data_IF_448603289327
#
_entry.id   IF_448603289327
#
_cell.length_a   1.000
_cell.length_b   1.000
_cell.length_c   1.000
_cell.angle_alpha   90.00
_cell.angle_beta   90.00
_cell.angle_gamma   90.00
#
_symmetry.space_group_name_H-M   'P 1'
#
loop_
_entity.id
_entity.type
_entity.pdbx_description
1 polymer ?
#
# COMPACT_ATOMS: atom_id res chain seq x y z
N UNK A 1 -2.54 -30.57 -13.00
CA UNK A 1 -3.27 -29.17 -13.59
C UNK A 1 -2.35 -28.50 -14.20
N UNK A 2 -3.16 -28.37 -15.98
CA UNK A 2 -3.12 -27.46 -17.10
C UNK A 2 -2.70 -26.52 -16.88
N UNK A 3 -1.49 -25.44 -16.99
CA UNK A 3 -1.69 -24.19 -16.85
C UNK A 3 -2.43 -23.50 -17.91
N UNK A 4 -3.45 -22.64 -17.55
CA UNK A 4 -4.09 -21.82 -18.66
C UNK A 4 -3.20 -20.88 -19.69
N UNK A 5 -3.13 -21.39 -20.92
CA UNK A 5 -2.39 -20.40 -21.98
C UNK A 5 -2.54 -18.91 -21.36
N UNK A 6 -1.42 -18.26 -22.24
CA UNK A 6 -1.41 -16.37 -21.51
C UNK A 6 -2.88 -15.50 -22.39
N UNK A 7 -2.97 -16.38 -23.24
CA UNK A 7 -4.49 -15.71 -23.83
C UNK A 7 -5.33 -16.18 -22.99
N UNK A 8 -5.92 -17.41 -22.85
CA UNK A 8 -6.46 -17.84 -21.78
C UNK A 8 -7.03 -17.01 -20.96
N UNK A 9 -5.77 -16.86 -19.76
CA UNK A 9 -5.72 -16.35 -19.00
C UNK A 9 -5.81 -14.22 -19.13
N UNK A 10 -5.52 -13.93 -20.36
CA UNK A 10 -6.15 -12.71 -20.87
C UNK A 10 -7.67 -12.90 -20.32
N UNK A 11 -7.98 -13.53 -21.75
CA UNK A 11 -9.37 -13.71 -21.77
C UNK A 11 -10.38 -13.46 -20.21
N UNK A 12 -10.12 -14.34 -19.69
CA UNK A 12 -10.83 -14.33 -17.82
C UNK A 12 -10.48 -13.55 -17.62
N UNK A 13 -9.11 -12.36 -17.43
CA UNK A 13 -9.14 -11.38 -16.52
C UNK A 13 -10.25 -10.56 -16.95
N UNK A 14 -10.32 -10.68 -18.58
CA UNK A 14 -10.85 -9.24 -18.85
C UNK A 14 -12.75 -9.80 -18.88
N UNK A 15 -12.98 -11.08 -19.06
CA UNK A 15 -14.29 -11.04 -18.43
C UNK A 15 -14.55 -10.89 -17.30
N UNK A 16 -13.70 -11.08 -16.21
CA UNK A 16 -14.16 -11.14 -14.60
C UNK A 16 -14.24 -9.61 -14.28
N UNK A 17 -13.04 -8.28 -15.09
CA UNK A 17 -13.22 -7.39 -15.13
C UNK A 17 -14.75 -6.76 -15.43
N UNK A 18 -14.96 -7.01 -16.70
CA UNK A 18 -16.59 -6.59 -17.35
C UNK A 18 -17.56 -7.05 -16.05
N UNK A 19 -17.79 -8.22 -15.79
CA UNK A 19 -18.51 -8.45 -14.58
C UNK A 19 -18.80 -8.34 -13.30
N UNK A 20 -17.66 -7.79 -13.21
CA UNK A 20 -16.89 -6.19 -11.93
C UNK A 20 -17.77 -5.24 -12.40
N UNK A 21 -17.61 -4.75 -13.32
CA UNK A 21 -18.32 -3.29 -13.60
C UNK A 21 -19.75 -3.29 -13.74
N UNK A 22 -20.19 -4.33 -14.65
CA UNK A 22 -21.91 -4.68 -14.71
C UNK A 22 -22.18 -4.97 -13.37
N UNK A 23 -21.90 -5.68 -12.59
CA UNK A 23 -21.98 -5.87 -10.94
C UNK A 23 -22.48 -4.77 -9.82
N UNK A 24 -21.46 -3.92 -10.57
CA UNK A 24 -21.27 -1.98 -9.79
C UNK A 24 -22.33 -1.55 -10.12
N UNK A 25 -22.64 -1.63 -11.76
CA UNK A 25 -23.72 -0.86 -12.15
C UNK A 25 -25.30 -1.00 -11.27
N UNK A 26 -25.21 -2.43 -11.79
CA UNK A 26 -26.41 -2.69 -10.38
C UNK A 26 -26.22 -2.61 -9.06
N UNK A 27 -26.00 -2.68 -8.17
CA UNK A 27 -25.38 -2.01 -7.48
C UNK A 27 -25.66 -0.84 -6.58
N UNK A 28 -25.00 0.10 -7.78
CA UNK A 28 -25.62 1.67 -7.74
C UNK A 28 -26.77 1.75 -7.76
N UNK A 29 -28.24 0.88 -8.86
CA UNK A 29 -29.34 0.67 -9.33
C UNK A 29 -29.49 0.54 -7.84
N UNK A 30 -28.96 -0.26 -6.81
CA UNK A 30 -29.80 -0.78 -5.63
C UNK A 30 -29.48 0.29 -4.59
N UNK A 31 -28.85 1.49 -4.30
CA UNK A 31 -28.37 2.23 -3.58
C UNK A 31 -26.94 1.84 -2.56
N UNK A 32 -26.70 0.67 -3.28
CA UNK A 32 -25.42 -0.35 -2.76
C UNK A 32 -23.92 0.27 -2.91
N UNK A 33 -23.74 1.49 -2.81
CA UNK A 33 -22.33 2.16 -3.52
C UNK A 33 -21.12 2.07 -2.78
N UNK A 34 -21.37 1.30 -1.25
CA UNK A 34 -19.68 0.94 -1.11
C UNK A 34 -19.51 -0.69 -1.67
N UNK A 35 -20.59 -1.43 -1.99
CA UNK A 35 -20.14 -2.91 -2.49
C UNK A 35 -19.84 -2.27 -3.99
N UNK A 36 -20.90 -1.50 -4.79
CA UNK A 36 -20.41 -1.66 -6.19
C UNK A 36 -19.15 -1.32 -6.26
N UNK A 37 -18.50 -0.08 -5.54
CA UNK A 37 -17.08 0.36 -5.35
C UNK A 37 -16.40 -0.80 -4.89
N UNK A 38 -15.92 -1.58 -4.06
CA UNK A 38 -15.51 -2.74 -3.43
C UNK A 38 -15.47 -3.63 -5.27
N UNK A 39 -17.14 -3.87 -5.81
CA UNK A 39 -16.91 -4.56 -7.00
C UNK A 39 -15.90 -4.13 -8.32
N UNK A 40 -15.46 -2.71 -8.29
CA UNK A 40 -14.62 -2.10 -8.77
C UNK A 40 -13.37 -2.31 -8.63
N UNK A 41 -12.74 -2.20 -7.07
CA UNK A 41 -11.64 -2.34 -6.76
C UNK A 41 -10.82 -4.30 -6.67
N UNK A 42 -12.16 -4.97 -6.42
CA UNK A 42 -11.98 -6.08 -6.70
C UNK A 42 -11.25 -6.80 -8.58
N UNK A 43 -11.97 -5.51 -9.23
CA UNK A 43 -11.15 -5.70 -10.70
C UNK A 43 -9.97 -5.27 -11.14
N UNK A 44 -9.23 -4.58 -10.45
CA UNK A 44 -8.20 -3.50 -10.41
C UNK A 44 -7.38 -4.69 -9.89
N UNK A 45 -7.76 -5.28 -8.46
CA UNK A 45 -6.64 -6.20 -7.32
C UNK A 45 -6.96 -7.48 -8.44
N UNK A 46 -7.42 -8.25 -8.53
CA UNK A 46 -7.86 -9.89 -8.96
C UNK A 46 -7.46 -9.57 -10.44
N UNK A 47 -7.61 -9.07 -11.33
CA UNK A 47 -7.51 -8.82 -12.58
C UNK A 47 -6.64 -8.13 -13.30
N UNK A 48 -6.56 -7.24 -12.56
CA UNK A 48 -5.55 -6.32 -12.85
C UNK A 48 -6.37 -5.23 -14.01
N UNK A 49 -7.65 -5.12 -14.11
CA UNK A 49 -8.68 -3.84 -14.99
C UNK A 49 -7.91 -3.87 -16.22
N UNK A 50 -7.72 -5.30 -17.31
CA UNK A 50 -7.03 -4.71 -18.56
C UNK A 50 -8.05 -3.98 -19.81
N UNK A 51 -6.95 -2.76 -19.97
CA UNK A 51 -7.49 -1.71 -20.26
C UNK A 51 -9.03 -1.35 -19.72
N UNK A 52 -9.26 -1.03 -18.91
CA UNK A 52 -10.41 -0.59 -18.24
C UNK A 52 -9.80 0.12 -16.92
N UNK A 53 -8.64 0.54 -16.45
CA UNK A 53 -8.27 0.82 -15.27
C UNK A 53 -8.73 2.28 -15.02
N UNK A 54 -8.70 3.42 -16.37
CA UNK A 54 -9.14 4.42 -16.02
C UNK A 54 -10.44 4.80 -16.34
N UNK A 55 -11.31 3.74 -16.70
CA UNK A 55 -12.97 3.59 -16.45
C UNK A 55 -13.38 3.48 -14.93
N UNK A 56 -12.53 2.23 -14.67
CA UNK A 56 -13.24 2.00 -13.66
C UNK A 56 -12.63 2.99 -12.30
N UNK A 57 -11.47 3.97 -12.65
CA UNK A 57 -11.54 4.84 -11.33
C UNK A 57 -12.25 6.12 -11.77
N UNK A 58 -12.65 6.27 -13.05
CA UNK A 58 -14.01 7.16 -13.29
C UNK A 58 -14.92 7.09 -12.15
N UNK A 59 -15.51 5.62 -12.59
CA UNK A 59 -16.79 5.03 -12.18
C UNK A 59 -16.56 4.95 -10.52
N UNK A 60 -15.53 4.81 -9.61
CA UNK A 60 -15.43 4.81 -8.24
C UNK A 60 -15.84 6.41 -7.90
N UNK A 61 -14.96 6.87 -8.62
CA UNK A 61 -14.85 8.60 -8.41
C UNK A 61 -16.23 9.15 -8.30
N UNK A 62 -17.23 9.05 -9.37
CA UNK A 62 -18.21 9.33 -9.61
C UNK A 62 -19.40 8.77 -8.73
N UNK A 63 -19.30 7.04 -8.34
CA UNK A 63 -19.74 6.87 -6.69
C UNK A 63 -19.30 7.63 -5.52
N UNK A 64 -18.39 7.74 -5.12
CA UNK A 64 -18.02 8.21 -4.69
C UNK A 64 -18.26 9.96 -4.32
N UNK A 65 -18.14 10.33 -5.07
CA UNK A 65 -18.87 11.83 -5.20
C UNK A 65 -20.74 12.29 -5.36
N UNK A 66 -21.41 10.52 -5.42
CA UNK A 66 -22.72 10.53 -4.87
C UNK A 66 -23.19 10.25 -3.48
N UNK A 67 -21.94 9.24 -2.17
CA UNK A 67 -22.10 9.41 -1.32
C UNK A 67 -21.65 10.40 -0.35
N UNK A 68 -21.13 11.31 -0.60
CA UNK A 68 -20.96 12.47 -0.30
C UNK A 68 -19.62 12.90 0.40
N UNK A 69 -18.81 13.45 0.09
CA UNK A 69 -17.19 13.53 0.74
C UNK A 69 -17.77 13.73 2.11
N UNK A 70 -16.81 13.22 3.15
CA UNK A 70 -16.56 13.49 4.54
C UNK A 70 -15.50 14.80 4.03
N UNK A 71 -15.70 15.69 4.53
CA UNK A 71 -14.73 17.14 4.45
C UNK A 71 -13.37 16.98 3.91
N UNK A 72 -13.09 17.94 2.83
CA UNK A 72 -12.05 18.40 2.37
C UNK A 72 -10.78 18.50 3.45
N UNK A 73 -9.67 17.51 3.58
CA UNK A 73 -9.18 17.63 4.43
C UNK A 73 -8.29 18.88 4.66
N UNK A 74 -8.27 19.36 5.66
CA UNK A 74 -7.13 20.46 5.87
C UNK A 74 -6.44 19.94 6.70
N UNK A 75 -4.63 20.47 6.33
CA UNK A 75 -4.17 20.10 7.57
C UNK A 75 -3.48 21.01 8.34
N UNK A 76 -4.71 21.61 8.47
CA UNK A 76 -4.27 22.77 9.79
C UNK A 76 -4.46 21.86 11.34
N UNK A 77 -3.99 21.58 11.89
CA UNK A 77 -3.79 20.81 13.29
C UNK A 77 -2.67 19.13 13.67
N UNK A 78 -2.16 18.98 12.66
CA UNK A 78 -1.95 17.51 12.78
C UNK A 78 -0.06 18.00 13.23
N UNK A 79 -0.18 18.29 14.83
CA UNK A 79 1.01 18.49 15.37
C UNK A 79 1.80 17.38 15.00
N UNK A 80 3.11 18.31 14.59
CA UNK A 80 4.97 17.36 14.09
C UNK A 80 4.92 16.79 16.11
N UNK A 81 3.59 15.76 16.41
CA UNK A 81 5.00 14.73 17.32
C UNK A 81 6.06 14.19 16.99
N UNK A 82 7.25 14.60 17.47
CA UNK A 82 8.62 14.26 16.86
C UNK A 82 8.33 12.89 17.08
N UNK A 83 8.62 11.93 15.99
CA UNK A 83 9.07 10.29 16.40
C UNK A 83 10.05 10.28 16.99
N UNK A 84 9.69 9.98 18.64
CA UNK A 84 10.61 9.56 19.07
C UNK A 84 11.24 8.02 18.50
N UNK A 85 12.42 8.16 17.81
CA UNK A 85 13.12 7.01 17.40
C UNK A 85 13.46 5.96 18.49
N UNK A 86 12.56 4.37 18.12
CA UNK A 86 13.00 3.94 19.41
C UNK A 86 13.98 3.11 19.43
N UNK A 87 14.81 3.27 20.59
CA UNK A 87 16.41 2.77 20.42
C UNK A 87 15.97 1.31 20.62
N UNK A 88 16.82 0.80 19.34
CA UNK A 88 16.32 -0.68 19.50
C UNK A 88 17.83 -1.12 20.01
N UNK A 89 17.54 -2.22 20.59
CA UNK A 89 18.89 -2.78 21.35
C UNK A 89 19.36 -3.64 20.47
N UNK A 90 19.84 -3.12 19.06
CA UNK A 90 20.75 -3.76 18.30
C UNK A 90 21.95 -3.05 17.74
N UNK A 91 22.73 -3.15 17.36
CA UNK A 91 24.16 -2.52 17.06
C UNK A 91 24.19 -1.76 15.87
N UNK A 92 23.78 -0.22 16.41
CA UNK A 92 23.57 1.03 15.04
C UNK A 92 24.28 0.74 13.89
N UNK A 93 25.18 0.43 13.59
CA UNK A 93 26.85 0.37 13.18
C UNK A 93 26.76 -0.52 11.80
N UNK A 94 25.74 -1.75 11.33
CA UNK A 94 25.90 -2.70 10.48
C UNK A 94 26.04 -2.03 9.24
N UNK A 95 25.09 -1.11 8.65
CA UNK A 95 25.01 -0.50 7.26
C UNK A 95 25.70 0.98 7.53
N UNK A 96 26.21 1.38 6.39
CA UNK A 96 26.66 2.19 6.55
C UNK A 96 25.89 3.40 6.05
N UNK A 97 25.83 4.78 6.97
CA UNK A 97 25.05 5.98 6.66
C UNK A 97 26.14 6.68 5.55
N UNK A 98 25.50 7.14 4.02
CA UNK A 98 26.46 8.12 3.71
C UNK A 98 25.73 9.26 3.01
N UNK A 99 26.38 10.77 2.71
CA UNK A 99 25.83 11.51 2.14
C UNK A 99 25.12 11.02 0.61
N UNK A 100 24.23 11.82 0.08
CA UNK A 100 23.85 11.69 -1.29
C UNK A 100 25.04 11.12 -2.23
N UNK A 101 25.01 10.05 -3.32
CA UNK A 101 26.48 9.80 -4.06
C UNK A 101 25.54 10.64 -5.22
N UNK A 102 26.83 11.14 -5.88
CA UNK A 102 26.35 11.55 -7.47
C UNK A 102 25.70 9.85 -8.46
N UNK A 103 25.30 10.40 -9.18
CA UNK A 103 24.61 9.10 -10.04
C UNK A 103 26.00 8.46 -10.88
N UNK A 104 27.09 9.55 -10.76
CA UNK A 104 28.16 7.87 -11.40
C UNK A 104 29.12 7.30 -10.42
N UNK A 105 29.10 7.90 -8.70
CA UNK A 105 29.40 7.46 -7.67
C UNK A 105 28.70 6.11 -7.04
N UNK A 106 27.28 6.34 -7.15
CA UNK A 106 26.41 5.56 -6.99
C UNK A 106 26.18 4.27 -8.08
N UNK A 107 26.58 4.75 -9.50
CA UNK A 107 26.81 3.24 -10.32
C UNK A 107 28.22 2.41 -10.20
N UNK A 108 29.07 3.00 -10.06
CA UNK A 108 30.57 2.76 -9.91
C UNK A 108 30.95 2.04 -8.28
N UNK A 109 30.32 2.75 -7.20
CA UNK A 109 30.92 2.61 -5.71
C UNK A 109 30.16 1.77 -5.11
N UNK A 110 28.68 2.85 -4.88
CA UNK A 110 27.76 2.49 -3.48
C UNK A 110 26.80 1.77 -4.00
N UNK A 111 26.55 1.05 -5.52
CA UNK A 111 25.18 0.22 -5.55
C UNK A 111 25.61 -1.30 -4.66
N UNK A 112 27.26 -1.69 -4.76
CA UNK A 112 27.55 -2.90 -4.57
C UNK A 112 27.60 -3.01 -3.22
N UNK A 113 27.23 -2.47 -2.14
CA UNK A 113 26.79 -2.55 -0.87
C UNK A 113 25.47 -2.20 0.06
N UNK A 114 24.72 -2.45 0.67
CA UNK A 114 23.82 -1.90 1.44
C UNK A 114 24.10 -0.71 2.39
N UNK A 115 23.46 0.62 1.70
CA UNK A 115 23.88 1.90 2.37
C UNK A 115 22.35 2.90 3.03
N UNK A 116 22.95 3.60 4.02
CA UNK A 116 21.51 4.62 4.24
C UNK A 116 21.76 5.89 4.01
N UNK A 117 20.99 6.70 3.27
CA UNK A 117 20.69 8.16 3.24
C UNK A 117 19.50 8.53 4.25
N UNK A 118 20.54 9.19 5.31
CA UNK A 118 19.58 9.68 6.52
C UNK A 118 18.96 11.22 5.79
N UNK A 119 17.88 11.16 6.50
CA UNK A 119 17.05 12.54 5.76
C UNK A 119 17.32 12.95 4.29
N UNK A 120 17.57 12.02 3.76
CA UNK A 120 16.88 12.26 2.16
C UNK A 120 15.48 12.71 1.63
N UNK A 121 14.68 12.26 2.32
CA UNK A 121 12.96 11.95 2.12
C UNK A 121 12.57 13.59 2.65
N UNK A 122 13.20 13.70 3.68
CA UNK A 122 13.03 14.97 4.63
C UNK A 122 11.86 15.94 4.19
N UNK A 123 11.99 16.07 3.07
CA UNK A 123 11.53 17.44 2.03
C UNK A 123 10.07 16.54 1.42
N UNK A 124 10.00 15.81 1.04
CA UNK A 124 8.68 15.00 0.64
C UNK A 124 7.54 15.35 0.97
N UNK A 125 6.56 15.66 0.33
CA UNK A 125 5.07 16.00 0.90
C UNK A 125 4.62 14.82 1.65
N UNK A 126 4.83 13.74 1.63
CA UNK A 126 4.16 13.04 2.54
C UNK A 126 4.54 13.23 3.91
N UNK A 127 5.32 13.84 4.03
CA UNK A 127 5.94 14.35 5.91
C UNK A 127 5.35 15.15 5.95
N UNK A 128 4.80 16.59 5.44
CA UNK A 128 3.86 17.36 5.74
C UNK A 128 3.10 17.81 4.69
N UNK A 129 2.92 18.32 3.54
CA UNK A 129 1.69 18.88 3.01
C UNK A 129 0.63 17.64 2.54
N UNK A 130 0.98 16.41 2.55
CA UNK A 130 0.48 15.28 2.38
C UNK A 130 0.63 14.33 3.51
N UNK A 131 0.33 14.02 4.72
CA UNK A 131 0.84 13.59 5.57
C UNK A 131 0.45 12.08 5.38
N UNK A 132 1.41 11.16 5.63
CA UNK A 132 0.86 9.61 5.17
C UNK A 132 0.24 9.19 6.57
N UNK A 133 1.22 9.73 7.54
CA UNK A 133 1.26 9.54 8.90
C UNK A 133 -0.59 9.79 9.48
N UNK A 134 -1.51 10.71 8.74
CA UNK A 134 -2.94 11.14 9.01
C UNK A 134 -3.47 10.04 8.28
N UNK A 135 -4.44 9.51 9.13
CA UNK A 135 -5.73 8.61 8.87
C UNK A 135 -7.04 9.50 7.86
N UNK A 136 -7.09 10.80 8.46
CA UNK A 136 -8.09 11.94 7.87
C UNK A 136 -7.27 11.95 6.50
N UNK A 137 -5.81 12.00 6.24
CA UNK A 137 -5.43 12.26 4.89
C UNK A 137 -5.84 11.27 4.23
N UNK A 138 -5.70 9.75 4.65
CA UNK A 138 -5.47 8.65 3.68
C UNK A 138 -7.03 8.62 3.05
N UNK A 139 -8.55 8.84 4.14
CA UNK A 139 -9.13 8.49 3.78
C UNK A 139 -9.69 9.55 2.90
N UNK A 140 -9.42 11.20 3.11
CA UNK A 140 -9.43 11.90 2.13
C UNK A 140 -9.23 11.63 0.43
N UNK A 141 -8.02 11.18 0.55
CA UNK A 141 -7.54 11.02 -1.09
C UNK A 141 -8.28 9.51 -1.28
N UNK A 142 -8.22 8.85 -0.68
CA UNK A 142 -9.05 7.81 -0.93
C UNK A 142 -10.55 7.66 -1.04
N UNK A 143 -10.69 8.37 -0.31
CA UNK A 143 -12.65 8.50 -0.58
C UNK A 143 -13.34 7.16 -0.04
N UNK A 144 -14.23 6.89 -0.22
CA UNK A 144 -15.34 6.13 0.62
C UNK A 144 -15.35 5.02 -0.05
N UNK A 145 -15.94 3.73 0.97
CA UNK A 145 -15.74 2.33 0.01
C UNK A 145 -14.90 1.78 -0.83
N UNK A 146 -13.55 1.93 -0.48
CA UNK A 146 -12.63 1.04 -0.96
C UNK A 146 -12.32 0.26 -0.22
N UNK A 147 -11.44 -0.64 -1.21
CA UNK A 147 -11.16 -2.39 -0.36
C UNK A 147 -9.50 -2.43 -0.95
N UNK A 148 -8.87 -2.82 0.24
CA UNK A 148 -7.52 -3.48 -0.15
C UNK A 148 -7.20 -4.85 0.07
N UNK A 149 -5.97 -5.35 -0.61
CA UNK A 149 -5.69 -6.86 0.23
C UNK A 149 -4.68 -6.30 1.18
N UNK A 150 -5.38 -6.95 1.86
CA UNK A 150 -4.82 -7.62 3.71
C UNK A 150 -4.20 -9.01 3.95
N UNK A 151 -3.58 -9.07 4.48
CA UNK A 151 -2.14 -10.87 4.44
C UNK A 151 -2.60 -10.39 6.05
N UNK A 152 -2.62 -11.59 6.26
CA UNK A 152 -3.51 -12.13 7.68
C UNK A 152 -2.79 -13.37 8.03
N UNK A 153 -1.73 -13.29 9.33
CA UNK A 153 -0.90 -14.86 9.77
C UNK A 153 0.91 -14.55 9.98
N UNK A 154 0.98 -15.11 10.78
CA UNK A 154 2.31 -14.99 11.25
C UNK A 154 3.78 -15.09 10.00
N UNK A 155 3.26 -15.77 9.65
CA UNK A 155 4.37 -16.27 8.36
C UNK A 155 3.47 -16.55 7.40
N UNK A 156 4.46 -16.52 6.20
CA UNK A 156 3.71 -17.08 4.53
C UNK A 156 4.19 -18.13 4.40
N UNK A 157 5.28 -19.01 5.08
CA UNK A 157 4.77 -20.02 5.53
C UNK A 157 4.46 -21.35 6.54
N UNK A 158 3.58 -20.32 7.00
CA UNK A 158 2.57 -20.98 8.23
C UNK A 158 1.43 -21.62 7.46
N UNK A 159 0.47 -22.48 8.49
CA UNK A 159 -1.04 -22.85 7.49
C UNK A 159 -2.27 -21.53 7.89
N UNK A 160 -1.23 -20.67 9.14
CA UNK A 160 -2.48 -19.77 9.40
C UNK A 160 -2.22 -18.06 8.41
N UNK A 161 -1.27 -18.44 7.65
CA UNK A 161 -1.69 -17.26 6.29
C UNK A 161 -2.56 -17.11 5.37
N UNK A 162 -3.11 -15.83 5.15
CA UNK A 162 -4.22 -16.14 4.29
C UNK A 162 -4.05 -14.93 3.92
N UNK A 163 -4.56 -14.67 2.84
CA UNK A 163 -5.27 -13.22 1.98
C UNK A 163 -7.04 -12.90 2.00
N UNK A 164 -7.04 -11.73 2.60
CA UNK A 164 -7.90 -11.28 2.04
C UNK A 164 -8.61 -9.79 1.91
N UNK A 165 -9.49 -9.53 1.26
CA UNK A 165 -9.87 -8.14 0.41
C UNK A 165 -10.45 -7.89 1.71
N UNK A 166 -10.22 -6.31 2.26
CA UNK A 166 -10.91 -5.76 3.80
C UNK A 166 -11.51 -4.13 3.25
N UNK A 167 -12.39 -3.73 3.62
CA UNK A 167 -12.49 -2.19 3.68
C UNK A 167 -11.07 -1.32 4.13
N UNK A 168 -10.89 -0.58 3.43
CA UNK A 168 -9.77 0.39 3.52
C UNK A 168 -9.79 0.89 5.05
N UNK A 169 -11.06 1.75 5.34
CA UNK A 169 -11.12 2.28 6.88
C UNK A 169 -10.85 1.19 7.36
N UNK A 170 -11.70 0.07 7.85
CA UNK A 170 -11.21 -1.44 8.86
C UNK A 170 -9.27 -1.09 8.55
N UNK A 171 -8.97 -1.84 7.64
CA UNK A 171 -7.67 -1.62 7.38
C UNK A 171 -6.99 -0.35 8.14
N UNK A 172 -7.31 0.67 8.04
CA UNK A 172 -6.56 2.25 8.60
C UNK A 172 -6.80 2.12 9.91
N UNK A 173 -8.18 1.90 10.55
CA UNK A 173 -8.60 1.47 12.02
C UNK A 173 -7.26 0.37 12.75
N UNK A 174 -6.51 -0.57 12.27
CA UNK A 174 -5.87 -1.26 12.84
C UNK A 174 -4.40 -0.38 13.05
N UNK A 175 -4.24 0.60 11.49
CA UNK A 175 -3.16 1.62 12.35
C UNK A 175 -2.94 2.24 13.32
N UNK A 176 -1.67 2.35 14.36
CA UNK A 176 -1.53 3.42 15.31
C UNK A 176 -1.60 4.69 14.71
N UNK A 177 -2.08 5.24 14.25
CA UNK A 177 -1.80 6.37 13.12
C UNK A 177 -2.04 8.47 14.09
N UNK A 178 -2.02 8.93 13.95
CA UNK A 178 -1.47 10.11 14.84
C UNK A 178 -3.09 10.83 15.18
N UNK A 179 -3.72 10.92 14.24
CA UNK A 179 -5.23 11.06 14.15
C UNK A 179 -6.45 10.55 14.74
N UNK A 180 -5.91 9.10 15.02
CA UNK A 180 -6.59 8.42 15.39
C UNK A 180 -6.53 7.84 17.27
N UNK A 181 -7.74 7.52 17.68
CA UNK A 181 -7.31 7.17 18.84
C UNK A 181 -6.28 5.80 19.39
N UNK A 182 -5.70 5.95 20.55
CA UNK A 182 -4.36 4.66 20.20
C UNK A 182 -5.53 3.36 20.44
N UNK A 183 -5.20 2.52 19.03
CA UNK A 183 -5.98 0.91 19.50
C UNK A 183 -4.73 0.18 20.27
N UNK A 184 -5.43 -0.41 20.78
CA UNK A 184 -5.15 -1.70 21.81
C UNK A 184 -5.28 -3.35 20.48
N UNK A 185 -4.72 -3.40 19.72
CA UNK A 185 -4.79 -3.98 18.82
C UNK A 185 -3.22 -4.95 18.27
N UNK A 186 -3.16 -5.52 19.15
CA UNK A 186 -2.15 -6.56 19.87
C UNK A 186 -2.15 -8.20 18.99
N UNK A 187 -2.37 -7.73 17.16
CA UNK A 187 -2.60 -9.10 16.58
C UNK A 187 -2.89 -9.19 15.28
N UNK A 188 -1.25 -8.20 14.37
CA UNK A 188 -1.47 -8.17 13.16
C UNK A 188 -0.12 -8.70 12.45
N UNK A 189 0.26 -9.84 11.81
CA UNK A 189 1.48 -10.16 11.33
C UNK A 189 1.59 -10.10 9.68
N UNK A 190 2.80 -9.83 9.29
CA UNK A 190 3.65 -9.83 8.11
C UNK A 190 2.73 -9.28 6.74
N UNK A 191 3.88 -9.05 5.50
CA UNK A 191 3.38 -8.61 4.05
C UNK A 191 4.12 -9.26 2.87
N UNK A 192 2.92 -9.72 1.57
CA UNK A 192 4.19 -9.67 0.06
C UNK A 192 3.62 -8.91 -1.03
N UNK A 193 4.11 -8.81 -1.75
CA UNK A 193 3.83 -7.82 -2.79
C UNK A 193 3.68 -8.61 -4.16
N UNK A 194 2.83 -7.43 -4.82
CA UNK A 194 1.86 -8.32 -6.30
C UNK A 194 3.17 -7.38 -7.66
N UNK A 195 3.32 -8.09 -8.62
CA UNK A 195 4.43 -7.81 -9.64
C UNK A 195 4.10 -7.34 -10.59
N UNK A 196 4.28 -5.85 -11.53
CA UNK A 196 4.00 -4.91 -12.52
C UNK A 196 5.11 -5.15 -13.74
N UNK A 197 3.91 -4.49 -15.19
CA UNK A 197 4.85 -4.82 -16.02
C UNK A 197 5.47 -4.18 -16.76
N UNK A 198 5.91 -2.85 -15.82
CA UNK A 198 6.55 -1.61 -16.65
C UNK A 198 8.40 -1.60 -16.17
N UNK A 199 8.87 -2.65 -15.44
CA UNK A 199 10.54 -2.97 -14.54
C UNK A 199 10.74 -1.46 -13.94
N UNK A 200 9.86 -0.50 -13.52
CA UNK A 200 9.72 -0.36 -12.07
C UNK A 200 8.35 -0.10 -11.39
N UNK A 201 8.80 -0.88 -10.22
CA UNK A 201 7.68 -1.22 -9.51
C UNK A 201 7.47 -0.40 -7.72
N UNK A 202 6.83 0.35 -8.13
CA UNK A 202 6.70 1.49 -6.51
C UNK A 202 5.56 0.44 -5.94
N UNK A 203 5.93 -0.07 -4.37
CA UNK A 203 5.10 -0.40 -3.52
C UNK A 203 4.85 0.62 -2.21
N UNK A 204 4.03 0.41 -1.93
CA UNK A 204 3.82 1.44 -0.17
C UNK A 204 3.38 0.31 0.53
N UNK A 205 4.28 0.13 1.58
CA UNK A 205 4.28 -1.17 2.25
C UNK A 205 3.14 0.10 4.00
N UNK A 206 2.22 -0.54 4.43
CA UNK A 206 1.44 -0.20 5.82
C UNK A 206 1.19 -1.39 6.46
N UNK A 207 1.75 -1.05 7.92
CA UNK A 207 1.68 -2.34 8.75
C UNK A 207 1.70 -1.86 10.08
N UNK A 208 0.77 -2.06 11.26
CA UNK A 208 0.78 -2.24 12.47
C UNK A 208 2.32 -2.52 13.15
N UNK A 209 2.96 -1.76 14.20
CA UNK A 209 3.69 -1.86 14.97
C UNK A 209 3.66 -3.56 15.27
N UNK A 210 4.86 -4.07 15.48
CA UNK A 210 5.20 -5.48 15.18
C UNK A 210 5.46 -6.16 13.96
N UNK A 211 4.68 -5.78 13.00
CA UNK A 211 4.50 -5.75 11.52
C UNK A 211 6.31 -6.30 10.93
N UNK A 212 6.73 -8.01 10.81
CA UNK A 212 7.84 -8.18 10.63
C UNK A 212 7.80 -8.75 9.33
N UNK A 213 9.12 -9.04 8.65
CA UNK A 213 9.03 -9.41 7.06
C UNK A 213 10.16 -10.68 7.01
N UNK A 214 9.51 -11.91 6.72
CA UNK A 214 10.72 -13.17 6.61
C UNK A 214 11.96 -12.93 6.15
N UNK A 215 12.89 -13.20 6.58
CA UNK A 215 14.14 -12.82 5.38
C UNK A 215 14.42 -13.80 4.24
N UNK A 216 14.59 -13.16 2.84
CA UNK A 216 13.99 -12.97 1.70
C UNK A 216 15.40 -12.79 0.87
N UNK A 217 15.44 -13.15 -0.68
CA UNK A 217 16.32 -12.15 -1.52
C UNK A 217 15.06 -12.10 -2.71
N UNK A 218 15.23 -10.81 -3.07
CA UNK A 218 14.43 -10.92 -4.61
C UNK A 218 15.33 -11.35 -5.89
N UNK A 219 14.89 -12.35 -6.05
CA UNK A 219 15.86 -13.19 -7.38
C UNK A 219 15.47 -12.66 -8.89
N UNK A 220 14.87 -11.96 -8.77
CA UNK A 220 14.58 -11.50 -9.94
C UNK A 220 15.53 -9.81 -10.28
N UNK A 221 15.74 -9.74 -11.76
CA UNK A 221 16.98 -8.68 -12.07
C UNK A 221 15.89 -7.76 -11.96
N UNK A 222 15.38 -7.46 -11.01
CA UNK A 222 14.93 -6.02 -10.33
C UNK A 222 15.33 -5.72 -9.43
N UNK A 223 16.54 -4.80 -8.84
CA UNK A 223 16.91 -4.23 -8.10
C UNK A 223 15.88 -3.68 -7.17
N UNK A 224 15.84 -3.73 -5.62
CA UNK A 224 15.35 -3.31 -4.54
C UNK A 224 16.17 -1.70 -4.54
N UNK A 225 15.86 -0.89 -5.49
CA UNK A 225 17.00 0.40 -5.92
C UNK A 225 17.24 1.05 -4.16
N UNK A 226 15.88 1.01 -4.15
CA UNK A 226 15.85 2.03 -2.44
C UNK A 226 14.35 2.17 -1.85
N UNK A 227 14.58 1.54 -0.32
CA UNK A 227 13.05 1.85 0.63
C UNK A 227 13.34 3.11 1.54
N UNK A 228 11.90 3.71 1.24
CA UNK A 228 11.54 5.35 1.70
C UNK A 228 11.19 4.93 2.94
N UNK A 229 11.30 5.42 4.42
CA UNK A 229 10.53 5.25 5.59
C UNK A 229 10.09 6.38 5.83
N UNK A 230 9.07 6.56 5.79
CA UNK A 230 7.96 7.77 6.63
C UNK A 230 7.06 8.19 7.60
N UNK A 231 7.30 6.70 8.62
CA UNK A 231 6.52 6.43 9.69
C UNK A 231 7.15 5.11 10.61
N UNK A 232 7.42 5.26 12.00
CA UNK A 232 7.88 4.50 12.36
C UNK A 232 9.29 3.65 12.23
N UNK A 233 9.81 2.30 12.58
CA UNK A 233 11.43 2.12 12.30
C UNK A 233 11.43 0.78 12.16
N UNK A 234 11.75 0.28 10.46
CA UNK A 234 11.78 -0.38 10.12
C UNK A 234 13.46 -1.27 9.93
N UNK A 235 13.37 -2.36 10.94
CA UNK A 235 14.76 -3.28 11.38
C UNK A 235 14.60 -4.52 10.16
#
# INVERSE_FOLDING_TARGET
MRLSSPTELNTLRNIYTICCILRAIILCDLLQFHEAISSLDHAIIIAGAPGKLDLILHLIRGIQAKIGQETAFRASGVSVQKCDYFKTNYKEDTVPSIVPPSFLSFQLVSSKSPFILRDYARDWPAMEERPWRSAAYLRSISGPGRVVPVEIGDDYRSENWKQKIMPWDEFLSTLNLEDQPTSDFSDYPQYRQPVSEDNLLFNTWLGPEGTMSPAHTVRDHKHDLALAQFRGDAI
#
